data_IF_348623044194
#
_entry.id   IF_348623044194
#
_cell.length_a   1.000
_cell.length_b   1.000
_cell.length_c   1.000
_cell.angle_alpha   90.00
_cell.angle_beta   90.00
_cell.angle_gamma   90.00
#
_symmetry.space_group_name_H-M   'P 1'
#
loop_
_entity.id
_entity.type
_entity.pdbx_description
1 polymer ?
#
# COMPACT_ATOMS: atom_id res chain seq x y z
N UNK A 1 35.49 12.78 -7.99
CA UNK A 1 35.32 12.24 -6.91
C UNK A 1 35.17 12.79 -5.60
N UNK A 2 36.24 13.86 -5.40
CA UNK A 2 35.53 14.91 -4.29
C UNK A 2 34.17 15.81 -4.23
N UNK A 3 33.93 16.44 -5.52
CA UNK A 3 32.86 17.19 -5.88
C UNK A 3 31.35 16.25 -5.59
N UNK A 4 31.48 15.57 -5.85
CA UNK A 4 30.61 14.69 -5.78
C UNK A 4 29.87 14.07 -3.98
N UNK A 5 30.98 14.16 -2.92
CA UNK A 5 30.96 14.19 -1.70
C UNK A 5 30.05 15.27 -1.07
N UNK A 6 31.03 16.68 -1.64
CA UNK A 6 30.52 18.00 -1.37
C UNK A 6 28.69 17.97 -1.93
N UNK A 7 27.60 17.60 -2.50
CA UNK A 7 27.04 17.70 -2.67
C UNK A 7 25.64 16.85 -1.51
N UNK A 8 26.37 15.72 -1.16
CA UNK A 8 25.84 14.87 -0.56
C UNK A 8 25.93 15.73 0.46
N UNK A 9 26.73 16.20 1.45
CA UNK A 9 26.61 16.75 2.67
C UNK A 9 25.83 17.97 2.86
N UNK A 10 25.55 18.75 1.85
CA UNK A 10 24.40 19.59 1.91
C UNK A 10 23.23 19.45 1.99
N UNK A 11 22.80 18.14 1.70
CA UNK A 11 21.55 17.88 2.05
C UNK A 11 20.99 17.38 3.43
N UNK A 12 22.04 17.03 3.47
CA UNK A 12 21.94 16.49 5.19
C UNK A 12 21.49 17.04 6.55
N UNK A 13 21.17 18.50 6.20
CA UNK A 13 21.09 19.65 7.13
C UNK A 13 20.27 20.08 6.98
N UNK A 14 19.05 20.00 6.11
CA UNK A 14 17.95 20.52 5.58
C UNK A 14 16.85 19.88 6.00
N UNK A 15 15.98 20.36 7.11
CA UNK A 15 14.75 19.44 7.73
C UNK A 15 13.95 18.90 6.69
N UNK A 16 13.39 18.07 6.93
CA UNK A 16 12.47 17.65 5.98
C UNK A 16 11.39 17.53 5.89
N UNK A 17 10.38 18.02 4.69
CA UNK A 17 8.93 17.96 4.49
C UNK A 17 8.20 18.14 5.93
N UNK A 18 8.00 16.86 6.77
CA UNK A 18 6.94 17.11 7.56
C UNK A 18 8.12 16.66 9.06
N UNK A 19 9.07 17.85 9.17
CA UNK A 19 9.70 17.99 10.36
C UNK A 19 8.87 18.91 11.30
N UNK A 20 8.65 18.17 12.17
CA UNK A 20 7.98 19.19 13.13
C UNK A 20 6.29 18.89 13.47
N UNK A 21 6.06 17.43 12.61
CA UNK A 21 5.03 16.69 12.63
C UNK A 21 5.08 15.00 13.78
N UNK A 22 4.61 15.29 14.61
CA UNK A 22 4.27 13.96 15.80
C UNK A 22 4.08 12.66 15.11
N UNK A 23 4.23 11.73 15.30
CA UNK A 23 3.33 10.48 14.33
C UNK A 23 3.50 9.43 15.77
N UNK A 24 2.34 9.30 16.14
CA UNK A 24 2.37 7.76 16.97
C UNK A 24 1.59 6.51 16.14
N UNK A 25 2.18 6.13 16.15
CA UNK A 25 1.97 4.32 15.47
C UNK A 25 1.59 3.35 15.93
N UNK A 26 0.35 2.65 16.18
CA UNK A 26 0.02 1.33 16.90
C UNK A 26 -0.40 0.38 15.92
N UNK A 27 0.61 0.04 15.53
CA UNK A 27 -0.12 -1.21 14.13
C UNK A 27 1.04 -1.47 14.27
N UNK A 28 0.83 -3.39 13.17
CA UNK A 28 1.76 -4.37 12.75
C UNK A 28 1.66 -4.83 11.54
N UNK A 29 2.62 -5.65 11.23
CA UNK A 29 2.60 -6.34 9.93
C UNK A 29 2.90 -4.91 8.43
N UNK A 30 2.43 -4.63 8.07
CA UNK A 30 2.33 -4.03 6.79
C UNK A 30 1.46 -2.58 6.58
N UNK A 31 0.45 -2.51 6.58
CA UNK A 31 0.03 -1.18 6.25
C UNK A 31 0.01 -0.25 7.14
N UNK A 32 0.16 -0.19 8.75
CA UNK A 32 0.19 0.95 9.79
C UNK A 32 1.50 1.57 9.47
N UNK A 33 2.39 -0.16 9.43
CA UNK A 33 3.93 0.57 9.76
C UNK A 33 4.50 1.18 8.38
N UNK A 34 3.94 0.99 7.29
CA UNK A 34 4.80 1.47 5.93
C UNK A 34 3.78 2.85 5.71
N UNK A 35 2.82 2.91 5.86
CA UNK A 35 2.07 4.08 6.17
C UNK A 35 2.89 5.02 7.23
N UNK A 36 3.26 4.57 8.44
CA UNK A 36 4.30 5.49 9.16
C UNK A 36 5.64 5.87 8.79
N UNK A 37 5.93 4.78 7.72
CA UNK A 37 7.42 5.03 7.21
C UNK A 37 7.28 5.97 6.84
N UNK A 38 6.28 6.29 5.48
CA UNK A 38 6.11 7.52 4.62
C UNK A 38 6.36 8.92 5.60
N UNK A 39 5.48 8.71 6.50
CA UNK A 39 5.84 10.10 7.45
C UNK A 39 7.06 10.25 7.68
N UNK A 40 8.29 9.12 8.57
CA UNK A 40 9.34 9.27 8.60
C UNK A 40 10.23 9.60 7.69
N UNK A 41 10.02 8.69 6.52
CA UNK A 41 10.96 9.21 5.82
C UNK A 41 11.08 10.96 5.32
N UNK A 42 10.08 11.42 5.05
CA UNK A 42 9.36 12.87 4.91
C UNK A 42 10.47 13.89 6.47
N UNK A 43 10.69 13.11 7.14
CA UNK A 43 11.38 13.68 8.51
C UNK A 43 9.88 14.09 9.26
N UNK A 44 8.97 13.36 9.80
CA UNK A 44 8.23 13.09 10.83
C UNK A 44 8.72 12.64 12.14
N UNK A 45 8.87 12.96 13.10
CA UNK A 45 9.04 12.55 14.36
C UNK A 45 7.94 11.01 14.91
N UNK A 46 8.48 9.92 14.62
CA UNK A 46 7.59 8.88 14.73
C UNK A 46 7.94 8.35 15.87
N UNK A 47 7.00 7.95 16.88
CA UNK A 47 7.01 6.49 17.57
C UNK A 47 6.42 5.50 17.10
N UNK A 48 6.98 4.09 17.19
CA UNK A 48 6.08 2.57 16.99
C UNK A 48 5.89 2.12 18.28
N UNK A 49 4.54 2.07 18.66
CA UNK A 49 4.29 1.51 19.45
C UNK A 49 4.23 -0.07 19.75
N UNK A 50 4.72 -0.92 20.26
CA UNK A 50 4.47 -2.51 20.09
C UNK A 50 3.82 -3.02 21.56
N UNK A 51 3.05 -4.10 21.44
CA UNK A 51 2.55 -4.55 22.76
C UNK A 51 3.84 -5.45 23.25
N UNK A 52 3.75 -5.89 24.34
CA UNK A 52 5.22 -6.81 24.57
C UNK A 52 5.23 -8.25 23.54
N UNK A 53 4.56 -8.57 23.05
CA UNK A 53 4.90 -9.85 22.15
C UNK A 53 5.19 -9.30 21.09
N UNK A 54 5.95 -8.10 20.48
CA UNK A 54 5.57 -7.01 19.70
C UNK A 54 5.26 -7.01 18.37
N UNK A 55 5.57 -6.84 17.51
CA UNK A 55 4.88 -6.75 15.70
C UNK A 55 4.81 -7.91 15.30
N UNK A 56 3.83 -8.83 14.61
CA UNK A 56 4.10 -9.90 13.76
C UNK A 56 5.12 -10.08 12.71
N UNK A 57 5.49 -9.10 12.27
CA UNK A 57 6.44 -8.82 11.23
C UNK A 57 7.74 -9.02 11.91
N UNK A 58 7.86 -9.02 12.85
CA UNK A 58 9.41 -9.93 13.14
C UNK A 58 9.60 -11.56 13.32
N UNK A 59 8.24 -12.05 13.14
CA UNK A 59 8.04 -13.60 13.05
C UNK A 59 7.75 -14.03 11.43
N UNK A 60 8.10 -12.49 10.31
CA UNK A 60 8.28 -12.79 8.90
C UNK A 60 9.18 -12.51 8.43
N UNK A 61 9.31 -13.76 7.32
CA UNK A 61 10.47 -14.03 6.53
C UNK A 61 10.31 -12.50 5.31
N UNK A 62 11.70 -12.09 4.93
CA UNK A 62 12.70 -12.99 4.55
C UNK A 62 13.27 -12.66 5.81
N UNK A 63 14.38 -13.79 6.24
CA UNK A 63 15.63 -13.82 7.01
C UNK A 63 16.81 -14.24 6.39
N UNK A 64 18.24 -13.51 7.00
CA UNK A 64 19.14 -14.03 6.45
C UNK A 64 19.81 -15.53 6.78
N UNK A 65 20.28 -16.22 5.73
CA UNK A 65 20.58 -17.52 5.63
C UNK A 65 19.38 -18.23 6.17
N UNK A 66 17.84 -17.43 5.83
CA UNK A 66 16.50 -18.42 6.32
C UNK A 66 16.47 -18.27 7.35
N UNK A 67 17.09 -18.19 8.61
CA UNK A 67 17.18 -18.29 10.04
C UNK A 67 16.59 -17.16 10.65
N UNK A 68 14.85 -18.11 10.75
CA UNK A 68 14.27 -17.08 11.70
C UNK A 68 14.57 -15.92 13.39
N UNK A 69 14.47 -15.01 12.79
CA UNK A 69 14.95 -14.63 14.14
C UNK A 69 14.76 -13.46 14.26
N UNK A 70 13.72 -12.58 15.35
CA UNK A 70 12.84 -11.23 16.03
C UNK A 70 13.69 -10.00 15.52
N UNK A 71 14.78 -9.56 15.55
CA UNK A 71 15.88 -8.80 15.13
C UNK A 71 15.94 -8.88 13.51
N UNK A 72 15.37 -10.03 12.93
CA UNK A 72 16.55 -10.12 11.63
C UNK A 72 15.38 -10.14 10.32
N UNK A 73 13.91 -9.90 11.05
CA UNK A 73 13.19 -9.81 10.21
C UNK A 73 13.39 -8.47 8.90
N UNK A 74 12.99 -9.19 7.69
CA UNK A 74 13.41 -7.99 5.99
C UNK A 74 11.90 -7.44 6.51
N UNK A 75 10.77 -8.09 6.44
CA UNK A 75 9.92 -7.65 6.62
C UNK A 75 9.60 -6.17 7.76
N UNK A 76 9.85 -6.52 8.51
CA UNK A 76 9.73 -5.92 9.93
C UNK A 76 11.11 -4.48 9.54
N UNK A 77 12.32 -4.84 9.39
CA UNK A 77 13.04 -4.14 8.94
C UNK A 77 12.79 -2.80 7.52
N UNK A 78 12.01 -3.18 6.52
CA UNK A 78 11.37 -2.46 5.74
C UNK A 78 10.54 -1.23 5.95
N UNK A 79 9.64 -1.73 6.64
CA UNK A 79 8.71 -1.27 7.47
C UNK A 79 8.67 0.02 8.64
N UNK A 80 9.89 -0.46 9.00
CA UNK A 80 9.98 0.12 10.56
C UNK A 80 11.02 1.23 10.39
N UNK A 81 12.05 1.55 9.35
CA UNK A 81 12.98 2.40 9.28
C UNK A 81 12.49 3.41 10.15
N UNK A 82 13.30 4.59 10.33
CA UNK A 82 13.60 5.59 10.81
C UNK A 82 12.48 6.35 11.99
N UNK A 83 11.96 5.45 12.28
CA UNK A 83 11.20 5.41 13.14
C UNK A 83 11.91 5.11 14.74
N UNK A 84 11.43 5.47 16.45
CA UNK A 84 11.44 5.12 17.65
C UNK A 84 10.84 4.02 17.85
N UNK A 85 11.17 3.07 18.58
CA UNK A 85 10.20 1.65 19.52
C UNK A 85 10.08 2.15 20.83
N UNK A 86 8.62 1.74 21.51
CA UNK A 86 8.71 1.80 22.49
C UNK A 86 7.11 0.53 22.97
N UNK A 87 7.84 -0.17 24.08
CA UNK A 87 7.04 -1.22 23.86
C UNK A 87 6.04 -0.74 25.47
N UNK A 88 4.56 -1.16 24.97
CA UNK A 88 3.53 -0.46 25.77
C UNK A 88 2.36 -1.36 25.89
N UNK A 89 2.36 -2.17 26.71
CA UNK A 89 0.43 -3.09 26.77
C UNK A 89 -0.59 -2.16 27.00
N UNK A 90 -1.20 -2.14 26.67
CA UNK A 90 -2.68 -0.56 26.34
C UNK A 90 -3.86 -1.37 27.16
N UNK A 91 -3.74 -2.79 27.67
CA UNK A 91 -4.77 -3.58 28.15
C UNK A 91 -4.68 -3.14 30.17
N UNK A 92 -2.85 -2.55 29.99
CA UNK A 92 -2.49 -2.23 31.69
C UNK A 92 -2.94 -0.92 31.78
N UNK A 93 -3.39 -0.70 33.28
CA UNK A 93 -3.40 0.69 33.92
C UNK A 93 -2.04 1.71 32.97
N UNK A 94 -1.13 0.70 33.59
CA UNK A 94 0.08 1.88 33.51
C UNK A 94 0.66 2.01 31.96
N UNK A 95 0.20 0.74 31.15
CA UNK A 95 0.33 0.81 29.38
C UNK A 95 -0.68 2.32 29.02
N UNK A 96 -2.32 1.62 29.54
CA UNK A 96 -3.06 2.95 28.81
C UNK A 96 -2.37 4.20 29.22
N UNK A 97 -1.89 4.45 30.75
CA UNK A 97 -1.63 5.91 30.57
C UNK A 97 -0.40 6.40 29.60
N UNK A 98 0.09 5.75 29.90
CA UNK A 98 1.75 6.13 28.72
C UNK A 98 1.26 6.33 27.60
N UNK A 99 0.33 5.42 26.86
CA UNK A 99 -0.32 5.54 25.37
C UNK A 99 -1.26 7.15 25.48
N UNK A 100 -1.85 7.12 26.26
CA UNK A 100 -2.74 8.43 26.61
C UNK A 100 -1.95 9.58 26.39
N UNK A 101 -0.67 9.18 27.10
CA UNK A 101 0.26 10.48 27.07
C UNK A 101 1.40 10.83 25.48
N UNK A 102 1.44 9.72 25.05
CA UNK A 102 1.84 9.70 23.87
C UNK A 102 0.53 10.02 22.59
N UNK A 103 -0.63 9.94 22.97
CA UNK A 103 -1.90 10.50 22.55
C UNK A 103 -1.83 12.33 22.36
N UNK A 104 -1.76 12.55 23.47
CA UNK A 104 -1.79 13.71 23.94
C UNK A 104 -0.76 14.86 23.17
N UNK A 105 0.44 14.05 22.73
CA UNK A 105 1.97 14.59 22.41
C UNK A 105 1.79 14.64 20.96
N UNK A 106 1.14 13.53 20.24
CA UNK A 106 1.15 13.41 18.75
C UNK A 106 -0.04 14.42 17.96
N UNK A 107 0.38 14.91 16.75
CA UNK A 107 -0.32 15.13 15.31
C UNK A 107 -1.37 14.33 14.70
N UNK A 108 -0.80 13.21 14.70
CA UNK A 108 -0.99 11.79 13.94
C UNK A 108 -0.86 10.33 14.93
N UNK A 109 -2.11 10.28 15.20
CA UNK A 109 -2.33 8.34 15.61
C UNK A 109 -1.94 7.62 14.44
N UNK A 110 -1.50 6.50 13.73
CA UNK A 110 -1.46 5.61 12.69
C UNK A 110 -1.49 4.42 13.03
N UNK A 111 -2.81 3.55 12.87
CA UNK A 111 -3.20 2.35 13.68
C UNK A 111 -3.59 1.60 12.55
N UNK A 112 -3.83 -0.04 12.47
CA UNK A 112 -4.37 -1.08 11.79
C UNK A 112 -5.14 -2.58 12.38
N UNK A 113 -5.40 -2.00 14.18
CA UNK A 113 -6.48 -2.59 14.44
C UNK A 113 -7.53 -3.18 14.30
N UNK A 114 -8.13 -4.27 14.19
CA UNK A 114 -9.51 -3.92 14.17
C UNK A 114 -10.45 -3.70 14.79
N UNK A 115 -11.36 -2.80 14.69
CA UNK A 115 -12.37 -1.64 15.17
C UNK A 115 -13.00 -2.32 16.54
N UNK A 116 -13.22 -3.49 16.62
CA UNK A 116 -13.92 -4.42 17.52
C UNK A 116 -12.73 -4.33 18.91
N UNK A 117 -11.22 -4.19 18.25
CA UNK A 117 -10.04 -4.39 19.40
C UNK A 117 -9.95 -3.14 19.72
N UNK A 118 -10.30 -1.67 19.04
CA UNK A 118 -10.17 -0.87 19.54
C UNK A 118 -10.81 -0.24 20.41
N UNK A 119 -12.23 -0.74 20.24
CA UNK A 119 -13.16 -0.35 21.06
C UNK A 119 -13.16 -1.08 22.08
N UNK A 120 -12.40 -2.53 22.51
CA UNK A 120 -12.35 -3.22 23.94
C UNK A 120 -11.27 -2.42 25.06
N UNK A 121 -10.43 -2.22 23.78
CA UNK A 121 -9.29 -1.07 24.54
C UNK A 121 -9.62 0.67 24.81
N UNK A 122 -10.99 1.25 24.79
CA UNK A 122 -11.78 1.88 24.26
C UNK A 122 -10.86 3.55 23.63
N UNK A 123 -10.11 2.90 22.97
CA UNK A 123 -9.35 3.48 21.75
C UNK A 123 -9.77 3.91 20.38
N UNK A 124 -11.20 3.41 20.49
CA UNK A 124 -11.80 3.81 19.18
C UNK A 124 -11.85 5.43 18.94
N UNK A 125 -12.50 5.74 17.92
CA UNK A 125 -11.96 7.46 17.58
C UNK A 125 -12.89 8.32 18.44
N UNK A 126 -14.04 8.09 19.23
CA UNK A 126 -14.25 9.00 19.39
C UNK A 126 -14.20 9.22 21.15
N UNK A 127 -13.28 7.88 21.43
CA UNK A 127 -12.38 8.36 22.83
C UNK A 127 -11.28 8.81 23.14
N UNK A 128 -10.29 8.64 21.84
CA UNK A 128 -9.53 9.60 21.28
C UNK A 128 -9.68 10.75 20.98
N UNK A 129 -10.56 11.50 20.19
CA UNK A 129 -11.12 12.72 20.42
C UNK A 129 -11.43 13.46 21.26
N UNK A 130 -11.89 12.64 22.64
CA UNK A 130 -11.59 13.07 23.74
C UNK A 130 -10.50 13.58 25.00
N UNK A 131 -8.85 12.77 24.25
CA UNK A 131 -7.84 12.67 24.93
C UNK A 131 -7.35 14.25 23.65
N UNK A 132 -7.69 14.04 22.44
CA UNK A 132 -6.59 14.99 21.54
C UNK A 132 -7.51 15.70 20.94
N UNK A 133 -8.65 16.50 20.84
CA UNK A 133 -9.46 16.76 19.53
C UNK A 133 -8.55 17.06 18.41
N UNK A 134 -7.41 18.06 18.06
CA UNK A 134 -6.70 17.81 17.26
C UNK A 134 -5.61 16.58 16.68
N UNK A 135 -6.27 15.40 16.98
CA UNK A 135 -5.48 14.32 16.82
C UNK A 135 -6.18 14.02 15.35
N UNK A 136 -5.13 13.39 14.22
CA UNK A 136 -5.55 12.85 12.65
C UNK A 136 -5.24 11.78 13.07
N UNK A 137 -6.38 10.39 13.41
CA UNK A 137 -6.72 9.15 13.00
C UNK A 137 -6.78 8.39 12.51
N UNK A 138 -5.40 8.03 11.31
CA UNK A 138 -5.33 7.27 10.46
C UNK A 138 -5.84 5.81 10.40
N UNK A 139 -7.01 4.90 10.64
CA UNK A 139 -7.10 3.63 10.57
C UNK A 139 -7.02 3.16 9.39
N UNK A 140 -6.10 1.76 9.03
CA UNK A 140 -5.82 0.87 8.05
C UNK A 140 -6.51 -0.56 8.46
N UNK A 141 -7.41 -0.45 7.94
CA UNK A 141 -8.04 -1.99 7.99
C UNK A 141 -8.10 -2.97 6.91
N UNK A 142 -8.31 -4.04 7.24
CA UNK A 142 -9.01 -5.06 5.72
C UNK A 142 -10.10 -4.55 4.49
N UNK A 143 -11.35 -3.89 5.30
CA UNK A 143 -12.40 -3.84 5.20
C UNK A 143 -12.88 -2.30 5.58
N UNK A 144 -12.31 -1.60 6.38
CA UNK A 144 -13.09 -0.58 6.71
C UNK A 144 -13.52 -0.13 8.22
N UNK A 145 -14.03 0.69 8.78
CA UNK A 145 -14.34 0.94 9.95
C UNK A 145 -15.89 0.43 10.20
N UNK A 146 -17.17 0.55 9.25
CA UNK A 146 -18.17 1.00 9.07
C UNK A 146 -18.83 -0.22 7.63
N UNK A 147 -19.88 -0.77 7.71
CA UNK A 147 -20.27 -1.63 6.59
C UNK A 147 -20.57 -2.51 7.27
N UNK A 148 -20.85 -4.12 6.32
CA UNK A 148 -21.19 -5.21 7.24
C UNK A 148 -19.88 -5.96 7.39
N UNK A 149 -18.75 -5.55 6.55
CA UNK A 149 -17.78 -6.50 6.53
C UNK A 149 -16.76 -5.89 8.18
N UNK A 150 -16.58 -4.84 8.30
CA UNK A 150 -15.98 -3.88 9.41
C UNK A 150 -15.51 -5.02 10.80
N UNK A 151 -16.08 -6.15 10.67
CA UNK A 151 -15.96 -6.99 12.35
C UNK A 151 -15.18 -7.83 11.80
N UNK A 152 -15.44 -8.29 10.41
CA UNK A 152 -14.34 -9.63 10.02
C UNK A 152 -13.03 -9.13 10.09
N UNK A 153 -12.54 -10.58 10.45
CA UNK A 153 -11.33 -10.73 10.86
C UNK A 153 -10.25 -10.96 8.99
N UNK A 154 -9.77 -10.31 8.57
CA UNK A 154 -9.16 -10.21 7.84
C UNK A 154 -7.20 -9.78 7.82
N UNK A 155 -6.92 -10.47 6.84
CA UNK A 155 -5.76 -10.14 6.24
C UNK A 155 -5.34 -9.94 4.61
N UNK A 156 -3.93 -9.59 4.02
CA UNK A 156 -4.06 -9.05 2.79
C UNK A 156 -4.61 -9.87 1.50
N UNK A 157 -4.20 -10.88 1.57
CA UNK A 157 -5.44 -12.11 0.73
C UNK A 157 -6.63 -11.60 0.67
N UNK A 158 -7.32 -11.68 1.80
CA UNK A 158 -9.17 -11.48 2.03
C UNK A 158 -9.12 -10.28 1.28
N UNK A 159 -8.18 -8.87 1.53
CA UNK A 159 -8.62 -7.75 1.16
C UNK A 159 -8.41 -7.86 -0.26
N UNK A 160 -7.64 -8.03 -0.92
CA UNK A 160 -7.00 -8.30 -2.68
C UNK A 160 -8.26 -9.26 -3.10
N UNK A 161 -8.71 -10.28 -2.35
CA UNK A 161 -9.63 -11.45 -3.53
C UNK A 161 -10.89 -10.32 -3.49
N UNK A 162 -11.37 -9.73 -2.40
CA UNK A 162 -12.89 -8.94 -2.35
C UNK A 162 -12.56 -7.59 -2.72
N UNK A 163 -11.47 -7.19 -2.86
CA UNK A 163 -11.56 -6.21 -4.14
C UNK A 163 -11.81 -6.24 -5.23
N UNK A 164 -12.08 -7.51 -6.39
CA UNK A 164 -12.01 -7.78 -7.18
C UNK A 164 -10.31 -7.72 -8.11
N UNK A 165 -9.53 -7.59 -8.20
CA UNK A 165 -8.37 -7.16 -8.47
C UNK A 165 -8.10 -8.81 -9.08
N UNK A 166 -7.94 -10.07 -8.15
CA UNK A 166 -7.83 -10.77 -8.66
C UNK A 166 -8.63 -11.84 -9.83
N UNK A 167 -10.02 -11.35 -9.60
CA UNK A 167 -10.49 -11.91 -11.05
C UNK A 167 -9.99 -11.65 -12.23
N UNK A 168 -8.96 -10.37 -12.66
CA UNK A 168 -8.24 -10.21 -13.55
C UNK A 168 -7.13 -9.94 -14.06
N UNK A 169 -6.28 -9.99 -12.84
CA UNK A 169 -4.69 -9.63 -12.53
C UNK A 169 -3.95 -10.87 -12.69
N UNK A 170 -4.42 -12.04 -11.98
CA UNK A 170 -3.61 -13.14 -11.06
C UNK A 170 -4.32 -14.57 -11.57
N UNK A 171 -3.71 -15.35 -12.22
CA UNK A 171 -3.68 -16.56 -12.10
C UNK A 171 -4.64 -16.95 -13.79
N UNK A 172 -4.73 -18.35 -13.99
CA UNK A 172 -5.05 -18.99 -15.54
C UNK A 172 -6.55 -18.79 -15.45
N UNK A 173 -7.03 -18.38 -16.19
CA UNK A 173 -8.77 -18.84 -16.94
C UNK A 173 -9.11 -20.14 -16.10
N UNK A 174 -10.33 -20.38 -15.47
CA UNK A 174 -10.71 -21.53 -15.06
C UNK A 174 -10.14 -21.92 -13.50
N UNK A 175 -8.85 -21.66 -13.69
CA UNK A 175 -8.01 -21.95 -12.19
C UNK A 175 -8.43 -21.17 -10.94
N UNK A 176 -8.11 -21.27 -9.93
CA UNK A 176 -8.10 -20.67 -8.74
C UNK A 176 -7.32 -19.25 -9.07
N UNK A 177 -8.08 -18.27 -8.41
CA UNK A 177 -7.16 -16.78 -8.50
C UNK A 177 -6.08 -16.46 -7.38
N UNK A 178 -4.93 -16.36 -8.16
CA UNK A 178 -4.07 -16.02 -7.27
C UNK A 178 -3.87 -14.58 -6.79
N UNK A 179 -2.48 -14.25 -6.02
CA UNK A 179 -2.47 -13.23 -5.54
C UNK A 179 -0.97 -12.69 -5.86
N UNK A 180 -0.59 -11.36 -5.79
CA UNK A 180 0.42 -10.92 -6.19
C UNK A 180 1.36 -11.36 -4.46
N UNK A 181 2.20 -11.65 -4.43
CA UNK A 181 2.95 -12.25 -3.37
C UNK A 181 3.85 -11.44 -2.49
N UNK A 182 3.18 -10.02 -2.35
CA UNK A 182 3.96 -8.85 -1.77
C UNK A 182 3.04 -8.09 -1.46
N UNK A 183 1.89 -8.16 -0.30
CA UNK A 183 1.24 -7.64 0.44
C UNK A 183 0.58 -6.80 -0.19
N UNK A 184 -0.01 -6.21 -1.32
CA UNK A 184 -0.37 -5.62 -1.97
C UNK A 184 -1.31 -4.73 -1.36
N UNK A 185 -2.81 -5.01 -0.98
CA UNK A 185 -4.02 -4.70 -0.49
C UNK A 185 -3.39 -3.66 0.98
N UNK A 186 -2.47 -4.61 1.63
CA UNK A 186 -1.94 -3.59 3.01
C UNK A 186 -1.12 -2.38 2.13
N UNK A 187 -0.27 -2.49 1.13
CA UNK A 187 0.59 -1.48 0.82
C UNK A 187 -0.42 -0.27 -0.01
N UNK A 188 -1.05 -0.52 -0.50
CA UNK A 188 -2.36 -0.05 -1.22
C UNK A 188 -3.09 0.80 -0.15
N UNK A 189 -3.41 0.52 0.93
CA UNK A 189 -3.90 0.90 1.76
C UNK A 189 -3.01 1.71 2.66
N UNK A 190 -1.91 1.46 2.73
CA UNK A 190 -0.92 2.22 3.50
C UNK A 190 -0.73 3.78 2.98
N UNK A 191 -0.20 3.32 1.51
CA UNK A 191 0.02 4.70 1.20
C UNK A 191 -1.65 5.75 0.56
N UNK A 192 -2.57 5.15 0.37
CA UNK A 192 -3.86 5.99 0.51
C UNK A 192 -4.06 6.32 2.35
N UNK A 193 -3.56 6.23 2.93
CA UNK A 193 -3.51 6.36 4.57
C UNK A 193 -2.61 7.05 4.77
N UNK A 194 -1.98 7.24 4.16
CA UNK A 194 -0.25 8.52 3.90
C UNK A 194 -1.10 9.59 3.40
N UNK A 195 -1.37 9.49 2.19
CA UNK A 195 -2.31 10.44 1.76
C UNK A 195 -3.09 10.91 1.97
N UNK A 196 -4.10 10.22 2.24
CA UNK A 196 -5.50 10.92 3.16
C UNK A 196 -5.29 11.84 4.48
N UNK A 197 -4.26 10.90 4.94
CA UNK A 197 -3.75 11.45 6.69
C UNK A 197 -3.16 12.60 6.25
N UNK A 198 -2.17 13.01 5.16
CA UNK A 198 -1.39 14.35 5.38
C UNK A 198 -2.49 15.36 4.40
N UNK A 199 -3.73 15.25 3.90
CA UNK A 199 -4.93 15.89 3.41
C UNK A 199 -5.74 16.59 5.05
N UNK A 200 -5.87 15.50 5.49
CA UNK A 200 -6.39 15.65 7.02
C UNK A 200 -5.30 16.61 7.79
N UNK A 201 -3.88 16.45 8.10
CA UNK A 201 -3.75 17.40 8.58
C UNK A 201 -3.06 18.55 7.96
N UNK A 202 -3.01 18.64 6.71
CA UNK A 202 -3.39 19.87 5.78
C UNK A 202 -4.94 21.13 6.72
N UNK A 203 -5.68 20.34 6.30
CA UNK A 203 -7.18 20.51 6.47
C UNK A 203 -7.47 20.53 8.06
N UNK A 204 -6.70 20.21 9.06
CA UNK A 204 -6.62 20.26 10.59
C UNK A 204 -7.21 21.86 10.94
N UNK A 205 -6.78 22.90 10.74
CA UNK A 205 -6.90 24.32 11.21
C UNK A 205 -8.26 25.21 10.17
N UNK A 206 -8.86 24.05 8.71
CA UNK A 206 -9.63 24.87 8.82
C UNK A 206 -11.13 24.02 8.60
N UNK A 207 -10.87 22.74 9.07
CA UNK A 207 -11.78 22.13 9.50
C UNK A 207 -12.28 22.18 11.15
N UNK A 208 -11.17 23.14 12.02
CA UNK A 208 -11.15 23.54 13.44
C UNK A 208 -10.96 22.12 13.87
N UNK A 209 -9.99 21.28 14.33
CA UNK A 209 -9.72 19.93 14.71
C UNK A 209 -9.52 18.63 14.01
N UNK A 210 -8.93 18.13 14.19
CA UNK A 210 -8.52 16.28 13.79
C UNK A 210 -9.81 15.67 13.48
N UNK A 211 -9.71 14.97 12.66
CA UNK A 211 -10.51 13.80 11.89
C UNK A 211 -9.59 12.42 11.74
N UNK A 212 -10.89 12.03 11.55
CA UNK A 212 -10.99 9.92 11.14
C UNK A 212 -10.40 10.17 9.60
N UNK A 213 -9.60 8.91 9.25
CA UNK A 213 -9.35 8.71 7.91
C UNK A 213 -9.44 7.60 8.17
N UNK A 214 -10.29 7.07 8.01
CA UNK A 214 -10.88 5.30 7.60
C UNK A 214 -10.60 4.75 6.10
N UNK A 215 -9.65 4.06 5.90
CA UNK A 215 -8.92 3.33 5.03
C UNK A 215 -9.38 2.16 4.81
N UNK A 216 -10.29 1.65 4.03
CA UNK A 216 -10.47 -0.55 4.03
C UNK A 216 -9.30 -0.44 2.55
N UNK A 217 -8.31 -1.71 2.96
CA UNK A 217 -7.14 -1.59 1.99
C UNK A 217 -7.80 -2.52 0.75
N UNK A 218 -9.19 -3.26 1.52
CA UNK A 218 -9.90 -3.77 0.11
C UNK A 218 -10.32 -2.76 -0.97
N UNK A 219 -11.02 -1.36 -0.26
CA UNK A 219 -11.54 -0.20 -1.08
C UNK A 219 -10.37 0.36 -1.55
N UNK A 220 -8.93 0.60 -1.29
CA UNK A 220 -7.94 1.08 -1.89
C UNK A 220 -7.49 0.87 -3.17
N UNK A 221 -7.44 -1.05 -2.95
CA UNK A 221 -6.87 -1.50 -4.39
C UNK A 221 -7.89 -1.77 -4.98
N UNK A 222 -9.19 -1.49 -4.80
CA UNK A 222 -10.46 -1.94 -5.63
C UNK A 222 -10.50 -0.86 -6.98
N UNK A 223 -9.69 0.61 -5.90
CA UNK A 223 -9.72 1.68 -6.56
C UNK A 223 -8.55 1.49 -7.85
N UNK A 224 -7.55 1.58 -7.23
CA UNK A 224 -6.40 1.09 -8.06
C UNK A 224 -6.16 0.64 -9.78
N UNK A 225 -6.82 -0.93 -9.31
CA UNK A 225 -6.86 -1.55 -9.91
C UNK A 225 -8.14 -1.81 -11.18
N UNK A 226 -9.58 -1.86 -10.03
CA UNK A 226 -10.57 -2.01 -10.51
C UNK A 226 -11.54 -1.07 -11.34
N UNK A 227 -11.31 0.65 -10.45
CA UNK A 227 -12.08 1.53 -10.74
C UNK A 227 -11.54 2.27 -11.81
N UNK A 228 -10.03 2.50 -12.67
CA UNK A 228 -10.11 2.86 -13.56
C UNK A 228 -9.98 2.07 -15.19
N UNK A 229 -10.53 0.55 -14.74
CA UNK A 229 -10.69 -0.43 -16.01
C UNK A 229 -11.93 -0.64 -16.06
N UNK A 230 -12.55 -1.60 -15.02
CA UNK A 230 -13.56 -2.51 -15.33
C UNK A 230 -14.84 -1.57 -15.20
N UNK A 231 -14.85 -0.67 -14.37
CA UNK A 231 -16.11 0.34 -13.63
C UNK A 231 -16.83 0.86 -15.17
N UNK A 232 -15.91 1.56 -16.02
CA UNK A 232 -16.25 2.21 -16.98
C UNK A 232 -16.63 1.39 -18.19
N UNK A 233 -15.69 0.20 -18.36
CA UNK A 233 -16.17 -1.38 -19.35
C UNK A 233 -17.68 -1.46 -19.25
N UNK A 234 -17.86 -1.91 -17.99
CA UNK A 234 -19.19 -2.39 -17.01
C UNK A 234 -20.49 -1.22 -17.20
N UNK A 235 -20.02 0.12 -17.28
CA UNK A 235 -21.05 0.92 -16.96
C UNK A 235 -21.23 1.28 -18.37
N UNK A 236 -20.35 1.21 -19.52
CA UNK A 236 -20.87 1.55 -20.84
C UNK A 236 -21.16 0.33 -21.95
N UNK A 237 -21.10 -0.73 -21.72
CA UNK A 237 -21.44 -1.96 -22.64
C UNK A 237 -21.77 -3.25 -21.42
N UNK A 238 -21.79 -3.37 -20.36
CA UNK A 238 -22.20 -4.27 -18.98
C UNK A 238 -20.91 -5.51 -19.15
N UNK A 239 -20.00 -5.18 -19.25
CA UNK A 239 -19.08 -6.36 -19.73
C UNK A 239 -17.98 -6.00 -18.67
N UNK A 240 -18.14 -8.00 -17.98
CA UNK A 240 -16.94 -7.83 -17.20
C UNK A 240 -15.45 -8.55 -17.34
N UNK A 241 -14.43 -7.65 -17.70
CA UNK A 241 -13.25 -8.48 -17.50
C UNK A 241 -13.03 -9.97 -16.59
N UNK A 242 -12.11 -10.83 -17.40
CA UNK A 242 -11.74 -11.96 -16.79
C UNK A 242 -10.44 -11.87 -17.17
N UNK A 243 -9.71 -12.87 -15.97
CA UNK A 243 -8.06 -13.27 -16.17
C UNK A 243 -8.56 -13.77 -17.59
N UNK A 244 -7.06 -13.42 -18.58
CA UNK A 244 -6.86 -14.22 -19.83
C UNK A 244 -5.75 -15.23 -19.84
N UNK A 245 -5.22 -15.07 -18.75
CA UNK A 245 -4.12 -16.06 -18.79
C UNK A 245 -2.43 -15.23 -18.57
N UNK A 246 -1.39 -14.94 -19.83
CA UNK A 246 -0.49 -14.58 -20.11
C UNK A 246 -0.94 -12.75 -20.56
N UNK A 247 -0.59 -11.77 -20.19
CA UNK A 247 -0.89 -10.61 -21.42
C UNK A 247 -1.83 -9.59 -21.00
N UNK A 248 -1.70 -8.62 -21.39
CA UNK A 248 -2.78 -7.63 -21.24
C UNK A 248 -3.85 -7.74 -22.51
N UNK A 249 -5.17 -7.74 -21.65
CA UNK A 249 -6.36 -7.17 -22.70
C UNK A 249 -6.83 -6.12 -23.47
N UNK A 250 -5.74 -5.01 -22.91
CA UNK A 250 -6.03 -3.87 -23.67
C UNK A 250 -4.68 -2.95 -24.57
N UNK A 251 -3.97 -3.83 -24.64
CA UNK A 251 -2.80 -3.38 -25.53
C UNK A 251 -1.93 -4.76 -25.80
N UNK A 252 -1.51 -4.54 -27.57
CA UNK A 252 -0.35 -5.50 -27.87
C UNK A 252 1.07 -4.94 -28.38
N UNK A 253 2.09 -5.95 -28.18
CA UNK A 253 2.55 -7.10 -27.51
C UNK A 253 2.29 -6.59 -26.11
N UNK A 254 1.99 -7.25 -25.06
CA UNK A 254 1.74 -6.86 -23.72
C UNK A 254 1.71 -8.54 -22.76
N UNK A 255 2.62 -9.07 -23.09
CA UNK A 255 2.28 -10.34 -22.46
C UNK A 255 3.90 -11.40 -22.66
N UNK A 256 3.95 -12.69 -21.73
CA UNK A 256 5.16 -13.24 -21.50
C UNK A 256 4.93 -14.48 -22.49
N UNK A 257 5.98 -14.22 -23.55
CA UNK A 257 6.68 -15.06 -24.57
C UNK A 257 7.89 -15.88 -24.15
N UNK A 258 7.64 -17.45 -24.47
CA UNK A 258 8.91 -17.84 -24.46
C UNK A 258 10.18 -17.85 -25.12
N UNK A 259 11.71 -18.04 -24.59
CA UNK A 259 12.85 -17.93 -25.46
C UNK A 259 13.12 -19.00 -25.09
N UNK A 260 14.90 -19.07 -25.43
CA UNK A 260 15.53 -20.04 -25.43
C UNK A 260 15.82 -20.85 -24.27
N UNK A 261 16.22 -19.82 -23.34
CA UNK A 261 16.34 -20.42 -21.87
C UNK A 261 15.46 -20.10 -21.11
N UNK A 262 14.18 -19.27 -21.23
CA UNK A 262 13.38 -19.02 -20.27
C UNK A 262 12.03 -18.41 -20.88
N UNK A 263 11.70 -16.87 -20.06
CA UNK A 263 10.83 -16.53 -20.51
C UNK A 263 11.43 -15.07 -20.79
N UNK A 264 10.68 -14.29 -21.77
CA UNK A 264 10.72 -12.52 -21.59
C UNK A 264 9.07 -11.72 -21.69
N UNK A 265 8.95 -10.89 -20.62
CA UNK A 265 8.14 -10.52 -20.75
C UNK A 265 8.03 -9.42 -21.57
N UNK A 266 6.88 -9.27 -22.94
CA UNK A 266 7.65 -8.19 -23.91
C UNK A 266 6.48 -7.17 -23.68
N UNK A 267 6.54 -5.90 -23.89
CA UNK A 267 5.98 -4.75 -23.71
C UNK A 267 6.21 -3.58 -24.83
N UNK A 268 5.06 -2.70 -25.63
CA UNK A 268 5.43 -2.52 -26.82
C UNK A 268 4.35 -1.69 -27.14
N UNK A 269 3.63 -0.84 -26.25
CA UNK A 269 2.48 -0.62 -26.38
C UNK A 269 2.36 1.20 -27.14
N UNK A 270 3.62 2.13 -26.66
CA UNK A 270 4.00 3.36 -27.26
C UNK A 270 4.42 3.59 -28.72
N UNK A 271 4.07 4.20 -29.90
CA UNK A 271 4.15 4.00 -30.93
C UNK A 271 6.26 3.87 -31.21
N UNK A 272 6.46 4.60 -30.30
CA UNK A 272 8.46 4.17 -29.90
C UNK A 272 8.54 3.15 -30.03
N UNK A 273 8.01 2.81 -28.70
CA UNK A 273 8.31 1.25 -28.45
C UNK A 273 8.21 -0.07 -29.47
N UNK A 274 6.64 0.01 -30.34
CA UNK A 274 6.32 -0.41 -31.52
C UNK A 274 7.71 -0.21 -32.69
N UNK A 275 7.78 1.03 -32.62
CA UNK A 275 8.65 0.77 -33.87
C UNK A 275 10.12 0.51 -33.61
N UNK A 276 10.60 0.58 -32.71
CA UNK A 276 11.83 -0.03 -31.67
C UNK A 276 11.81 -1.68 -32.18
N UNK A 277 10.61 -2.41 -31.66
CA UNK A 277 10.19 -3.47 -31.50
C UNK A 277 10.05 -3.99 -33.22
N UNK A 278 9.79 -3.19 -34.48
CA UNK A 278 9.59 -3.40 -35.73
C UNK A 278 11.25 -3.08 -36.26
N UNK A 279 12.00 -2.28 -35.61
CA UNK A 279 13.19 -2.83 -36.04
C UNK A 279 13.79 -3.98 -35.98
N UNK A 280 13.83 -4.46 -34.71
CA UNK A 280 14.57 -5.49 -34.13
C UNK A 280 13.91 -6.97 -34.98
N UNK A 281 13.17 -6.90 -35.37
CA UNK A 281 12.36 -7.78 -36.42
C UNK A 281 12.22 -7.37 -37.71
N UNK A 282 13.34 -6.71 -38.07
CA UNK A 282 13.73 -6.09 -39.53
C UNK A 282 12.96 -5.88 -40.03
N UNK A 283 11.76 -4.73 -39.47
CA UNK A 283 10.55 -3.80 -40.23
C UNK A 283 10.43 -4.88 -41.12
N UNK A 284 9.07 -6.16 -40.91
CA UNK A 284 8.45 -7.24 -41.66
C UNK A 284 7.16 -6.05 -42.01
N UNK A 285 6.84 -6.56 -43.67
CA UNK A 285 5.74 -5.72 -44.34
C UNK A 285 4.35 -5.73 -43.61
N UNK A 286 3.86 -6.83 -42.81
CA UNK A 286 2.95 -7.12 -41.90
C UNK A 286 2.53 -6.53 -40.89
N UNK A 287 4.20 -5.66 -40.56
CA UNK A 287 3.68 -4.72 -39.53
C UNK A 287 3.34 -2.77 -39.77
N UNK A 288 2.99 -3.10 -41.35
CA UNK A 288 2.45 -1.74 -41.77
C UNK A 288 1.05 -1.49 -41.90
N UNK A 289 0.46 -3.39 -41.36
CA UNK A 289 -1.06 -3.03 -41.78
C UNK A 289 -1.78 -2.38 -40.94
N UNK A 290 -3.21 -1.60 -41.44
CA UNK A 290 -3.53 -0.69 -40.18
C UNK A 290 -4.32 -1.60 -38.40
N UNK A 291 -4.22 -2.76 -39.10
CA UNK A 291 -4.14 -3.56 -38.03
C UNK A 291 -3.47 -3.86 -36.70
N UNK A 292 -2.12 -3.63 -37.13
CA UNK A 292 -0.60 -2.99 -35.79
C UNK A 292 -0.66 -1.50 -36.00
N UNK A 293 -1.03 -0.17 -36.56
CA UNK A 293 -0.72 0.86 -36.29
C UNK A 293 -0.89 1.32 -34.87
N UNK A 294 -1.85 0.63 -33.88
CA UNK A 294 -1.90 1.34 -32.66
C UNK A 294 -2.36 -0.19 -31.77
N UNK A 295 -1.97 0.38 -30.24
CA UNK A 295 -2.09 -1.03 -29.54
C UNK A 295 -3.20 -1.61 -28.89
N UNK A 296 -4.40 -1.02 -29.47
CA UNK A 296 -5.45 -1.64 -29.14
C UNK A 296 -6.36 -2.39 -30.72
N UNK A 297 -5.91 -2.11 -31.48
CA UNK A 297 -6.15 -2.92 -32.51
C UNK A 297 -5.03 -3.70 -32.73
N UNK A 298 -4.28 -3.88 -32.01
CA UNK A 298 -3.17 -5.24 -32.55
C UNK A 298 -3.40 -6.14 -31.24
N UNK A 299 -4.20 -5.53 -30.16
CA UNK A 299 -4.88 -6.80 -28.78
C UNK A 299 -5.85 -7.38 -29.25
N UNK A 300 -7.04 -6.69 -30.28
CA UNK A 300 -7.79 -7.34 -31.18
C UNK A 300 -7.48 -8.54 -31.92
N UNK A 301 -6.11 -8.38 -32.48
CA UNK A 301 -5.74 -9.89 -33.89
C UNK A 301 -4.53 -10.24 -33.09
N UNK A 302 -4.36 -10.16 -31.83
CA UNK A 302 -3.35 -10.70 -31.53
C UNK A 302 -3.70 -11.95 -30.74
#
# INVERSE_FOLDING_TARGET
MSEAKSAVTGIANKPGALAGIKVVEFGQMVSAPYCARLFSDFGADVIKVELPAGDAARRAGPFPDDVPHAEKSGLYFINNTNKRGVTCDVATSAGRALFVHLLAWADVLIENNLPQQMRAWNLDYASIKSINPRLVVISITPFGQTGPYSGWNGYDLNAYHLSGASSRYCGRPGEMPLEHGTFAADYFGAVSGATWGMAAVYGRDLVGGGQLVDVSCAEAIAAAFVGGQNIGGYAQDGRFDKRTGVGMPLGAPATILPCRDGHVWMLALEPGQWNGLRKVLGNPDWADLDMFQNMYTRAQNA
#
